data_IF_927784786690
#
_entry.id   IF_927784786690
#
_cell.length_a   1.000
_cell.length_b   1.000
_cell.length_c   1.000
_cell.angle_alpha   90.00
_cell.angle_beta   90.00
_cell.angle_gamma   90.00
#
_symmetry.space_group_name_H-M   'P 1'
#
loop_
_entity.id
_entity.type
_entity.pdbx_description
1 polymer ?
#
# COMPACT_ATOMS: atom_id res chain seq x y z
N UNK A 1 -20.68 -21.41 -6.94
CA UNK A 1 -20.73 -20.61 -6.33
C UNK A 1 -19.54 -20.32 -5.10
N UNK A 2 -18.32 -19.41 -5.31
CA UNK A 2 -17.63 -19.28 -4.25
C UNK A 2 -18.32 -18.69 -3.65
N UNK A 3 -18.62 -18.41 -2.06
CA UNK A 3 -18.39 -17.55 -1.50
C UNK A 3 -17.69 -16.40 -1.40
N UNK A 4 -18.22 -14.91 -1.48
CA UNK A 4 -16.72 -14.11 -0.92
C UNK A 4 -16.09 -14.21 0.16
N UNK A 5 -14.94 -14.61 0.01
CA UNK A 5 -14.04 -14.39 1.21
C UNK A 5 -14.30 -13.13 2.03
N UNK A 6 -14.26 -13.46 3.43
CA UNK A 6 -14.08 -12.18 4.57
C UNK A 6 -13.37 -11.13 4.06
N UNK A 7 -11.54 -11.86 3.65
CA UNK A 7 -11.10 -10.65 2.84
C UNK A 7 -11.61 -10.13 1.93
N UNK A 8 -11.97 -10.36 0.79
CA UNK A 8 -13.22 -9.86 0.28
C UNK A 8 -14.00 -8.76 0.05
N UNK A 9 -15.09 -8.92 0.86
CA UNK A 9 -15.46 -8.10 2.15
C UNK A 9 -15.10 -7.03 2.50
N UNK A 10 -13.97 -7.25 3.34
CA UNK A 10 -13.18 -6.35 3.78
C UNK A 10 -12.38 -5.24 3.04
N UNK A 11 -11.82 -6.05 1.81
CA UNK A 11 -10.79 -4.89 0.63
C UNK A 11 -12.16 -4.17 0.45
N UNK A 12 -13.36 -4.34 -0.01
CA UNK A 12 -14.46 -3.74 -0.90
C UNK A 12 -15.09 -2.50 0.23
N UNK A 13 -14.79 -2.68 1.88
CA UNK A 13 -15.26 -2.06 2.72
C UNK A 13 -14.17 -0.98 2.51
N UNK A 14 -12.94 -1.47 2.68
CA UNK A 14 -12.16 -0.43 3.20
C UNK A 14 -11.56 0.68 1.69
N UNK A 15 -12.26 -0.12 0.55
CA UNK A 15 -11.86 0.86 -0.87
C UNK A 15 -10.68 1.10 -1.34
N UNK A 16 -10.22 -0.28 -0.88
CA UNK A 16 -8.82 -0.82 -1.86
C UNK A 16 -9.24 -0.98 -3.10
N UNK A 17 -8.51 -0.23 -4.28
CA UNK A 17 -8.99 -0.47 -5.65
C UNK A 17 -7.90 -1.67 -6.16
N UNK A 18 -8.72 -2.73 -6.02
CA UNK A 18 -8.10 -3.96 -6.82
C UNK A 18 -8.47 -3.76 -8.29
N UNK A 19 -7.48 -4.04 -8.64
CA UNK A 19 -7.37 -3.89 -10.20
C UNK A 19 -8.11 -4.90 -11.01
N UNK A 20 -8.53 -4.67 -12.34
CA UNK A 20 -8.93 -5.82 -13.52
C UNK A 20 -7.76 -6.63 -13.97
N UNK A 21 -7.48 -8.00 -13.82
CA UNK A 21 -6.89 -8.40 -13.88
C UNK A 21 -6.10 -8.62 -15.85
N UNK A 22 -5.22 -7.84 -16.14
CA UNK A 22 -4.93 -7.57 -17.51
C UNK A 22 -5.32 -9.19 -17.94
N UNK A 23 -5.54 -8.77 -19.29
CA UNK A 23 -6.72 -9.64 -20.19
C UNK A 23 -5.19 -10.43 -20.45
N UNK A 24 -4.93 -12.08 -20.41
CA UNK A 24 -3.68 -12.34 -21.28
C UNK A 24 -4.59 -13.43 -22.03
N UNK A 25 -4.23 -12.60 -23.19
CA UNK A 25 -4.99 -13.90 -24.20
C UNK A 25 -4.73 -15.37 -24.44
N UNK A 26 -3.86 -15.65 -23.44
CA UNK A 26 -3.48 -17.01 -23.78
C UNK A 26 -3.22 -17.95 -22.47
N UNK A 27 -4.61 -18.59 -21.56
CA UNK A 27 -4.70 -19.09 -20.84
C UNK A 27 -6.00 -19.34 -20.37
N UNK A 28 -7.08 -20.40 -20.45
CA UNK A 28 -8.49 -20.84 -20.33
C UNK A 28 -8.33 -20.12 -18.45
N UNK A 29 -8.47 -18.93 -18.00
CA UNK A 29 -8.95 -19.04 -17.18
C UNK A 29 -10.11 -19.07 -16.51
N UNK A 30 -10.49 -20.00 -15.66
CA UNK A 30 -11.45 -20.10 -14.73
C UNK A 30 -12.60 -18.92 -14.58
N UNK A 31 -14.05 -18.70 -15.62
CA UNK A 31 -14.67 -17.60 -15.22
C UNK A 31 -15.14 -18.02 -13.66
N UNK A 32 -15.21 -16.76 -12.97
CA UNK A 32 -15.59 -16.64 -11.66
C UNK A 32 -16.72 -16.17 -11.59
N UNK A 33 -17.98 -16.90 -11.24
CA UNK A 33 -18.74 -15.90 -11.08
C UNK A 33 -19.21 -15.21 -9.55
N UNK A 34 -19.55 -14.06 -9.66
CA UNK A 34 -20.33 -13.55 -8.35
C UNK A 34 -21.68 -14.33 -7.78
N UNK A 35 -22.03 -14.23 -6.62
CA UNK A 35 -22.91 -14.54 -5.85
C UNK A 35 -24.27 -14.95 -6.59
N UNK A 36 -24.47 -14.23 -7.66
CA UNK A 36 -25.77 -13.70 -8.48
C UNK A 36 -25.90 -14.40 -9.40
N UNK A 37 -24.50 -15.06 -9.80
CA UNK A 37 -23.99 -15.85 -11.26
C UNK A 37 -23.74 -15.32 -12.04
N UNK A 38 -23.22 -13.65 -11.65
CA UNK A 38 -22.72 -13.09 -13.08
C UNK A 38 -21.36 -13.25 -13.18
N UNK A 39 -20.95 -13.01 -14.26
CA UNK A 39 -19.37 -13.24 -14.83
C UNK A 39 -18.49 -12.14 -13.97
N UNK A 40 -17.77 -13.18 -12.75
CA UNK A 40 -16.86 -11.56 -12.32
C UNK A 40 -15.63 -12.06 -12.79
N UNK A 41 -14.54 -10.97 -12.15
CA UNK A 41 -13.35 -11.07 -12.48
C UNK A 41 -12.52 -11.07 -11.31
N UNK A 42 -11.76 -12.25 -11.17
CA UNK A 42 -11.27 -12.04 -9.71
C UNK A 42 -10.23 -10.54 -8.99
N UNK A 43 -10.45 -10.15 -8.65
CA UNK A 43 -9.48 -8.99 -8.00
C UNK A 43 -8.31 -9.24 -7.84
N UNK A 44 -7.30 -8.81 -8.61
CA UNK A 44 -6.25 -8.41 -8.17
C UNK A 44 -5.63 -7.17 -7.07
N UNK A 45 -4.77 -7.01 -6.01
CA UNK A 45 -4.20 -6.12 -5.69
C UNK A 45 -3.18 -6.12 -5.65
N UNK A 46 -3.30 -4.20 -6.85
CA UNK A 46 -2.40 -3.87 -7.37
C UNK A 46 -0.95 -3.13 -6.48
N UNK A 47 -0.05 -3.88 -6.53
CA UNK A 47 1.06 -3.33 -5.94
C UNK A 47 1.80 -1.84 -6.92
N UNK A 48 1.26 -0.80 -5.60
CA UNK A 48 0.88 0.42 -6.45
C UNK A 48 2.55 0.87 -7.43
N UNK A 49 3.46 1.02 -6.77
CA UNK A 49 4.81 1.40 -7.06
C UNK A 49 5.71 0.55 -8.23
N UNK A 50 5.33 -0.93 -8.24
CA UNK A 50 5.39 -1.77 -9.36
C UNK A 50 4.45 -1.39 -10.55
N UNK A 51 3.47 -0.87 -10.10
CA UNK A 51 2.28 -0.51 -11.46
C UNK A 51 3.26 0.94 -12.37
N UNK A 52 3.54 1.74 -11.05
CA UNK A 52 4.10 3.17 -11.38
C UNK A 52 5.57 2.97 -11.98
N UNK A 53 6.39 2.16 -11.64
CA UNK A 53 7.26 1.71 -12.51
C UNK A 53 7.31 1.07 -13.59
N UNK A 54 6.60 0.50 -13.75
CA UNK A 54 5.93 -0.28 -15.19
C UNK A 54 5.94 0.60 -16.48
N UNK A 55 4.49 1.60 -16.05
CA UNK A 55 4.26 2.71 -16.60
C UNK A 55 5.52 3.77 -16.86
N UNK A 56 6.43 3.52 -16.33
CA UNK A 56 7.63 4.65 -16.00
C UNK A 56 7.44 5.81 -15.68
N UNK A 57 6.63 6.02 -14.44
CA UNK A 57 6.20 7.10 -13.67
C UNK A 57 7.21 7.64 -13.03
N UNK A 58 7.91 6.59 -11.92
CA UNK A 58 8.48 6.30 -11.23
C UNK A 58 9.81 5.46 -11.63
N UNK A 59 10.97 5.74 -11.39
CA UNK A 59 12.04 4.92 -11.73
C UNK A 59 12.22 3.61 -10.30
N UNK A 60 13.49 3.12 -10.57
CA UNK A 60 14.15 2.08 -9.95
C UNK A 60 14.55 2.33 -8.21
N UNK A 61 15.11 4.14 -8.03
CA UNK A 61 15.60 4.74 -6.58
C UNK A 61 13.95 4.88 -6.55
N UNK A 62 13.18 5.44 -7.10
CA UNK A 62 12.24 5.96 -6.30
C UNK A 62 11.45 4.95 -5.79
N UNK A 63 11.41 3.72 -6.33
CA UNK A 63 10.44 2.26 -6.04
C UNK A 63 11.04 2.75 -4.54
N UNK A 64 12.83 1.67 -4.87
CA UNK A 64 13.46 0.82 -3.73
C UNK A 64 13.15 2.31 -2.54
N UNK A 65 12.87 3.52 -2.36
CA UNK A 65 12.41 4.17 -1.60
C UNK A 65 10.93 3.95 -0.64
N UNK A 66 10.27 3.82 -1.86
CA UNK A 66 8.81 3.42 -1.43
C UNK A 66 8.82 2.51 -0.88
N UNK A 67 9.56 1.40 -1.36
CA UNK A 67 9.45 0.03 -0.81
C UNK A 67 10.28 -0.04 0.90
N UNK A 68 11.10 0.58 0.88
CA UNK A 68 12.09 0.90 1.78
C UNK A 68 10.88 1.40 3.36
N UNK A 69 10.20 3.09 2.84
CA UNK A 69 9.72 3.23 3.33
C UNK A 69 8.37 1.82 3.77
N UNK A 70 7.84 1.52 3.75
CA UNK A 70 6.86 0.73 3.90
C UNK A 70 7.31 -0.37 4.55
N UNK A 71 8.27 -0.84 4.27
CA UNK A 71 9.19 -1.59 5.44
C UNK A 71 9.37 -0.81 6.68
N UNK A 72 9.60 -0.04 6.71
CA UNK A 72 10.08 0.63 8.09
C UNK A 72 8.41 0.64 9.04
N UNK A 73 7.42 1.44 7.83
CA UNK A 73 6.10 1.60 8.42
C UNK A 73 5.53 0.36 9.27
N UNK A 74 5.91 -0.49 8.61
CA UNK A 74 5.33 -1.89 8.88
C UNK A 74 5.52 -2.81 10.38
N UNK A 75 7.37 -2.43 10.34
CA UNK A 75 8.20 -3.06 11.37
C UNK A 75 7.78 -2.13 12.41
N UNK A 76 7.51 -0.73 12.25
CA UNK A 76 7.42 0.08 13.58
C UNK A 76 6.44 -0.24 14.13
N UNK A 77 4.84 -0.83 12.95
CA UNK A 77 3.71 -1.40 14.17
C UNK A 77 2.42 -0.05 13.38
N UNK A 78 2.36 0.40 12.36
CA UNK A 78 2.06 1.74 12.31
C UNK A 78 1.04 1.28 11.52
N UNK A 79 0.99 0.88 10.48
CA UNK A 79 -0.02 -0.37 9.66
C UNK A 79 -1.07 -1.06 10.82
N UNK A 80 -0.90 -1.73 12.07
CA UNK A 80 -1.48 -2.29 12.88
C UNK A 80 -2.39 -1.39 13.79
N UNK A 81 -3.29 -0.98 13.41
CA UNK A 81 -4.45 -0.04 14.23
C UNK A 81 -5.48 -1.13 13.83
N UNK A 82 -5.73 -1.37 12.57
CA UNK A 82 -6.97 -1.87 12.00
C UNK A 82 -6.25 -3.70 11.56
N UNK A 83 -5.77 -4.46 12.11
CA UNK A 83 -5.54 -5.67 11.93
C UNK A 83 -4.15 -6.64 12.11
N UNK A 84 -4.81 -6.92 13.61
CA UNK A 84 -3.66 -7.59 14.38
C UNK A 84 -4.60 -8.89 13.99
N UNK A 85 -3.62 -9.63 12.90
CA UNK A 85 -4.33 -11.38 12.72
C UNK A 85 -4.35 -11.59 14.24
N UNK A 86 -5.24 -12.54 14.78
CA UNK A 86 -5.79 -13.14 15.71
C UNK A 86 -5.13 -14.50 15.89
N UNK A 87 -4.63 -15.03 14.96
CA UNK A 87 -3.76 -16.39 14.87
C UNK A 87 -2.21 -16.28 15.45
N UNK A 88 -1.79 -14.69 15.94
CA UNK A 88 -0.24 -15.12 16.10
C UNK A 88 -0.46 -15.31 17.66
N UNK A 89 -0.58 -16.36 17.94
CA UNK A 89 -0.38 -16.36 19.64
C UNK A 89 1.58 -15.50 20.03
N UNK A 90 0.94 -15.23 21.16
CA UNK A 90 2.51 -14.46 21.26
C UNK A 90 3.23 -15.34 22.26
N UNK A 91 3.91 -16.21 20.89
CA UNK A 91 4.72 -17.09 21.15
C UNK A 91 6.41 -15.93 21.24
N UNK A 92 6.78 -16.41 22.65
CA UNK A 92 8.15 -16.07 22.75
C UNK A 92 8.85 -15.97 22.21
N UNK A 93 9.55 -14.77 22.20
CA UNK A 93 10.48 -14.54 21.78
C UNK A 93 10.87 -12.97 21.31
N UNK A 94 9.74 -11.91 21.72
CA UNK A 94 10.47 -10.66 21.80
C UNK A 94 11.37 -9.89 23.26
N UNK A 95 12.59 -10.48 23.04
CA UNK A 95 13.29 -10.01 23.98
C UNK A 95 13.45 -8.23 23.21
N UNK A 96 14.66 -7.63 24.36
CA UNK A 96 14.71 -5.92 24.28
C UNK A 96 15.15 -5.36 22.72
N UNK A 97 15.38 -6.61 21.66
CA UNK A 97 15.65 -6.01 20.02
C UNK A 97 14.63 -6.16 19.64
N UNK A 98 13.73 -6.81 20.09
CA UNK A 98 12.40 -6.71 18.72
C UNK A 98 11.68 -5.13 18.65
N UNK A 99 11.84 -5.06 20.59
CA UNK A 99 11.25 -3.58 20.50
C UNK A 99 12.32 -1.98 20.29
N UNK A 100 13.27 -2.44 20.27
CA UNK A 100 14.59 -1.55 20.04
C UNK A 100 14.17 -1.62 18.40
N UNK A 101 14.20 -2.16 17.85
CA UNK A 101 13.95 -2.33 16.36
C UNK A 101 12.81 -1.56 15.51
N UNK A 102 11.36 -1.84 16.92
CA UNK A 102 10.62 -1.01 16.35
C UNK A 102 10.70 0.57 16.71
N UNK A 103 11.05 0.61 18.27
CA UNK A 103 11.66 2.31 18.06
C UNK A 103 12.43 2.89 17.01
N UNK A 104 13.28 2.40 16.71
CA UNK A 104 14.23 3.16 15.20
C UNK A 104 13.58 2.67 13.88
N UNK A 105 12.72 1.92 13.80
CA UNK A 105 11.76 2.16 12.25
C UNK A 105 10.92 3.46 12.61
N UNK A 106 10.28 3.70 13.93
CA UNK A 106 9.32 4.46 13.98
C UNK A 106 10.36 5.52 14.23
N UNK A 107 11.16 5.77 14.50
CA UNK A 107 12.18 7.13 14.22
C UNK A 107 12.27 7.50 12.71
N UNK A 108 13.03 6.37 12.12
CA UNK A 108 13.64 6.06 10.53
C UNK A 108 11.97 7.17 9.85
N UNK A 109 10.68 6.39 10.18
CA UNK A 109 9.31 6.92 9.89
C UNK A 109 9.31 8.45 9.87
N UNK A 110 9.78 8.46 11.02
CA UNK A 110 9.39 10.30 11.23
C UNK A 110 10.02 10.98 10.68
N UNK A 111 11.46 10.71 10.93
CA UNK A 111 12.47 11.45 9.82
C UNK A 111 12.01 11.65 8.89
N UNK A 112 11.63 10.62 8.04
CA UNK A 112 11.30 10.44 6.33
C UNK A 112 9.88 11.44 6.56
N UNK A 113 8.77 11.48 7.41
CA UNK A 113 8.05 12.63 7.10
C UNK A 113 7.79 13.68 7.52
N UNK A 114 9.00 13.99 8.37
CA UNK A 114 9.48 15.37 8.66
C UNK A 114 10.31 15.99 7.29
N UNK A 115 11.23 15.22 6.52
CA UNK A 115 11.77 16.00 5.43
C UNK A 115 10.72 15.69 4.32
N UNK A 116 9.15 15.38 4.57
CA UNK A 116 8.53 15.65 2.98
C UNK A 116 7.29 16.38 3.91
N UNK A 117 7.83 17.43 5.02
CA UNK A 117 7.19 18.78 5.09
C UNK A 117 6.25 18.28 6.50
N UNK A 118 6.80 16.98 7.35
CA UNK A 118 6.27 16.58 9.00
C UNK A 118 4.41 16.54 7.72
N UNK A 119 3.42 17.41 8.89
CA UNK A 119 1.82 17.12 8.38
C UNK A 119 1.63 17.45 7.12
N UNK A 120 2.26 18.20 5.63
CA UNK A 120 1.89 18.20 4.73
C UNK A 120 1.28 17.14 3.95
N UNK A 121 0.78 17.33 3.03
CA UNK A 121 0.02 16.93 1.83
C UNK A 121 0.96 15.18 1.58
N UNK A 122 2.25 15.83 0.85
CA UNK A 122 3.28 14.63 0.44
C UNK A 122 3.41 13.47 2.06
N UNK A 123 3.71 13.99 3.01
CA UNK A 123 3.76 12.89 3.89
C UNK A 123 2.47 12.48 3.90
N UNK A 124 1.17 13.41 4.06
CA UNK A 124 -0.16 12.50 3.95
C UNK A 124 -0.26 11.28 3.16
N UNK A 125 -0.15 11.44 1.61
CA UNK A 125 -0.16 10.47 0.67
C UNK A 125 0.98 9.55 0.85
N UNK A 126 2.22 9.77 1.59
CA UNK A 126 3.06 8.32 1.83
C UNK A 126 2.49 7.61 2.96
N UNK A 127 2.10 8.37 3.70
CA UNK A 127 1.22 7.21 4.87
C UNK A 127 0.08 6.77 4.32
N UNK A 128 -0.81 7.36 3.58
CA UNK A 128 -2.05 6.76 3.01
C UNK A 128 -1.87 5.48 2.13
N UNK A 129 -0.78 5.66 1.07
CA UNK A 129 -1.03 4.66 -0.05
C UNK A 129 0.31 3.93 0.25
N UNK A 130 1.52 4.16 0.71
CA UNK A 130 2.95 3.35 1.61
C UNK A 130 2.08 2.52 2.73
N UNK A 131 2.17 3.35 3.86
CA UNK A 131 1.78 2.74 4.61
C UNK A 131 0.36 1.72 4.99
N UNK A 132 -0.66 2.75 4.62
CA UNK A 132 -2.01 1.85 4.61
C UNK A 132 -2.86 1.01 3.63
N UNK A 133 -1.80 1.48 2.34
CA UNK A 133 -2.26 0.45 1.14
C UNK A 133 -3.64 1.19 0.53
N UNK A 134 -3.81 1.93 0.52
CA UNK A 134 -4.87 2.73 0.03
C UNK A 134 -4.36 3.26 -1.73
N UNK A 135 -5.47 3.12 -2.63
CA UNK A 135 -5.44 3.03 -3.92
C UNK A 135 -5.26 4.46 -4.06
N UNK A 136 -4.27 4.91 -5.21
CA UNK A 136 -4.34 6.17 -5.58
C UNK A 136 -5.53 6.92 -6.24
N UNK A 137 -6.77 6.26 -6.98
CA UNK A 137 -7.82 6.23 -7.36
C UNK A 137 -8.81 6.94 -6.55
N UNK A 138 -8.16 6.09 -5.17
CA UNK A 138 -9.42 6.38 -3.82
C UNK A 138 -9.03 7.63 -3.43
N UNK A 139 -7.89 7.32 -3.20
CA UNK A 139 -7.55 8.80 -2.36
C UNK A 139 -7.77 10.41 -2.98
N UNK A 140 -7.44 10.22 -4.49
CA UNK A 140 -8.10 11.51 -5.58
C UNK A 140 -9.42 11.63 -5.31
N UNK A 141 -10.01 10.72 -4.87
CA UNK A 141 -11.74 11.01 -5.05
C UNK A 141 -12.21 11.00 -4.08
N UNK A 142 -11.03 10.78 -2.69
CA UNK A 142 -11.47 10.71 -1.06
C UNK A 142 -11.27 12.41 -0.87
N UNK A 143 -9.93 13.13 -1.24
CA UNK A 143 -9.51 14.36 -1.48
C UNK A 143 -9.76 15.05 -2.43
N UNK A 144 -10.92 14.83 -3.02
CA UNK A 144 -11.70 15.40 -4.32
C UNK A 144 -10.38 16.26 -5.12
N UNK A 145 -9.71 15.78 -5.30
CA UNK A 145 -8.77 16.13 -6.22
C UNK A 145 -8.93 15.77 -8.09
N UNK A 146 -8.00 16.35 -8.94
CA UNK A 146 -8.45 15.80 -10.28
C UNK A 146 -7.81 14.18 -10.45
N UNK A 147 -8.34 13.42 -10.74
CA UNK A 147 -7.68 12.20 -11.18
C UNK A 147 -5.94 12.03 -12.01
N UNK A 148 -5.26 11.80 -11.46
CA UNK A 148 -3.71 11.67 -11.54
C UNK A 148 -2.63 12.47 -10.63
N UNK A 149 -3.59 13.21 -9.84
CA UNK A 149 -2.94 14.01 -8.52
C UNK A 149 -2.19 13.22 -7.40
N UNK A 150 -3.01 12.35 -7.01
CA UNK A 150 -2.30 11.48 -6.32
C UNK A 150 -0.87 10.78 -6.67
N UNK A 151 -0.67 9.92 -8.00
CA UNK A 151 0.18 10.15 -8.33
C UNK A 151 1.39 11.00 -8.56
N UNK A 152 1.27 12.14 -8.74
CA UNK A 152 2.13 13.36 -9.59
C UNK A 152 2.74 13.63 -7.73
N UNK A 153 2.27 13.26 -6.94
CA UNK A 153 2.70 14.16 -5.22
C UNK A 153 2.93 12.73 -4.68
N UNK A 154 2.56 11.30 -4.98
CA UNK A 154 3.38 10.54 -4.42
C UNK A 154 5.16 10.19 -5.20
N UNK A 155 4.84 10.59 -6.76
CA UNK A 155 6.31 10.41 -7.23
C UNK A 155 7.21 11.78 -6.88
N UNK A 156 6.40 13.27 -6.27
CA UNK A 156 7.19 14.04 -5.52
C UNK A 156 7.95 13.96 -4.30
N UNK A 157 7.14 12.95 -3.19
CA UNK A 157 7.35 12.57 -2.18
C UNK A 157 8.62 11.51 -2.32
N UNK A 158 8.52 10.53 -3.37
CA UNK A 158 9.44 9.02 -3.42
C UNK A 158 10.91 9.86 -3.91
N UNK A 159 10.88 10.79 -4.81
CA UNK A 159 11.95 11.80 -5.64
C UNK A 159 12.84 12.42 -4.22
N UNK A 160 12.00 12.80 -2.90
CA UNK A 160 12.59 13.31 -1.75
C UNK A 160 13.23 12.07 -1.42
N UNK A 161 12.62 11.59 -0.94
CA UNK A 161 12.76 10.01 0.12
C UNK A 161 14.28 9.48 -0.60
N UNK A 162 13.88 9.08 -2.19
CA UNK A 162 15.07 8.51 -2.58
C UNK A 162 16.39 8.84 -2.75
N UNK A 163 16.44 10.86 -3.02
CA UNK A 163 18.20 11.21 -2.56
C UNK A 163 18.07 11.50 -0.99
N UNK A 164 17.27 11.53 0.03
CA UNK A 164 17.38 11.20 1.24
C UNK A 164 18.53 9.82 1.69
N UNK A 165 18.00 8.51 0.88
CA UNK A 165 18.59 7.02 1.14
C UNK A 165 19.62 6.80 0.45
N UNK A 166 19.72 7.45 -0.66
CA UNK A 166 20.68 7.08 -1.75
C UNK A 166 22.29 6.95 -1.10
#
# INVERSE_FOLDING_TARGET
VIPPTLERVQHAEHGIEVAEPERTERGGGRAYTDAEGRPSRPWRVVDTLAAMERSGTIDAGQRAAGERFRALFEIAGLAGIGAAPLDRAPGGGGGDGGIQRRVDAGRAVAAALERLGGRGPLASIVIDILGLGQALGAWDRIHHQRSGRASAMLREALDILAREWA
#
